data_IF_689685993653
#
_entry.id   IF_689685993653
#
_cell.length_a   1.000
_cell.length_b   1.000
_cell.length_c   1.000
_cell.angle_alpha   90.00
_cell.angle_beta   90.00
_cell.angle_gamma   90.00
#
_symmetry.space_group_name_H-M   'P 1'
#
loop_
_entity.id
_entity.type
_entity.pdbx_description
1 polymer ?
#
# COMPACT_ATOMS: atom_id res chain seq x y z
N UNK A 1 -13.61 20.31 5.69
CA UNK A 1 -14.87 19.72 3.86
C UNK A 1 -13.21 19.89 2.95
N UNK A 2 -12.82 18.33 2.47
CA UNK A 2 -13.04 18.05 1.45
C UNK A 2 -13.65 17.80 0.67
N UNK A 3 -13.90 19.30 -0.59
CA UNK A 3 -14.69 19.20 -1.49
C UNK A 3 -14.33 18.21 -2.41
N UNK A 4 -15.65 17.14 -2.55
CA UNK A 4 -15.81 16.09 -3.40
C UNK A 4 -16.10 16.41 -5.17
N UNK A 5 -14.54 17.17 -5.24
CA UNK A 5 -14.65 17.80 -6.65
C UNK A 5 -14.04 16.64 -7.49
N UNK A 6 -15.15 15.60 -8.27
CA UNK A 6 -14.38 14.82 -9.06
C UNK A 6 -14.06 13.74 -9.19
N UNK A 7 -14.37 13.55 -8.16
CA UNK A 7 -13.62 11.30 -8.36
C UNK A 7 -15.64 10.24 -8.11
N UNK A 8 -16.35 10.76 -9.41
CA UNK A 8 -17.56 10.25 -9.27
C UNK A 8 -17.34 8.33 -9.45
N UNK A 9 -16.07 7.89 -9.88
CA UNK A 9 -15.72 6.56 -9.90
C UNK A 9 -15.02 5.39 -8.51
N UNK A 10 -14.71 6.04 -7.15
CA UNK A 10 -14.05 5.52 -6.69
C UNK A 10 -15.41 4.80 -5.46
N UNK A 11 -16.07 4.12 -5.09
CA UNK A 11 -16.65 3.56 -3.97
C UNK A 11 -16.11 4.05 -2.73
N UNK A 12 -16.39 4.83 -1.79
CA UNK A 12 -15.74 4.85 -0.34
C UNK A 12 -17.09 4.88 0.55
N UNK A 13 -18.13 4.16 -0.05
CA UNK A 13 -19.38 3.82 1.35
C UNK A 13 -18.66 2.98 1.89
N UNK A 14 -18.01 2.31 2.03
CA UNK A 14 -17.74 1.07 2.57
C UNK A 14 -16.43 1.66 3.52
N UNK A 15 -16.09 2.70 3.52
CA UNK A 15 -14.45 3.31 4.66
C UNK A 15 -15.61 3.89 5.48
N UNK A 16 -15.28 4.10 6.94
CA UNK A 16 -15.30 4.87 7.65
C UNK A 16 -14.66 5.55 8.89
N UNK A 17 -14.84 6.45 9.49
CA UNK A 17 -13.47 7.03 10.48
C UNK A 17 -14.85 6.96 11.68
N UNK A 18 -13.56 7.30 12.79
CA UNK A 18 -14.47 7.25 13.89
C UNK A 18 -14.72 9.17 14.33
N UNK A 19 -16.00 9.32 14.35
CA UNK A 19 -16.39 11.39 15.17
C UNK A 19 -15.47 11.13 15.85
N UNK A 20 -15.09 12.28 16.11
CA UNK A 20 -14.07 13.19 16.88
C UNK A 20 -16.06 13.75 17.52
N UNK A 21 -15.41 14.06 19.36
CA UNK A 21 -16.49 14.90 19.78
C UNK A 21 -15.50 15.88 20.59
N UNK A 22 -15.38 17.01 19.72
CA UNK A 22 -13.63 18.49 19.79
C UNK A 22 -14.47 18.93 21.17
N UNK A 23 -15.65 19.33 20.96
CA UNK A 23 -15.92 19.94 22.92
C UNK A 23 -15.23 18.95 23.79
N UNK A 24 -14.81 17.85 23.48
CA UNK A 24 -14.11 17.41 24.20
C UNK A 24 -12.75 16.73 24.15
N UNK A 25 -12.54 17.52 23.56
CA UNK A 25 -10.67 16.89 22.92
C UNK A 25 -9.92 18.40 23.21
N UNK A 26 -8.77 18.35 23.73
CA UNK A 26 -7.68 19.30 23.86
C UNK A 26 -6.13 18.82 23.62
N UNK A 27 -5.34 20.14 23.85
CA UNK A 27 -3.83 19.19 23.58
C UNK A 27 -3.23 18.24 23.72
N UNK A 28 -3.91 17.47 24.51
CA UNK A 28 -3.33 16.81 25.94
C UNK A 28 -4.63 15.48 25.54
N UNK A 29 -5.75 15.34 25.34
CA UNK A 29 -6.85 14.20 24.53
C UNK A 29 -7.71 14.61 23.80
N UNK A 30 -8.14 13.41 23.44
CA UNK A 30 -8.39 13.01 22.21
C UNK A 30 -9.96 12.17 22.48
N UNK A 31 -11.15 12.93 22.07
CA UNK A 31 -12.29 12.11 22.46
C UNK A 31 -12.76 11.62 21.15
N UNK A 32 -13.11 10.50 20.84
CA UNK A 32 -13.86 9.92 19.57
C UNK A 32 -15.05 8.63 20.01
N UNK A 33 -15.92 9.03 19.14
CA UNK A 33 -16.88 7.78 19.01
C UNK A 33 -15.69 6.07 19.16
N UNK A 34 -16.96 5.72 20.10
CA UNK A 34 -16.49 4.24 20.07
C UNK A 34 -17.29 3.63 19.07
N UNK A 35 -16.11 2.54 17.96
CA UNK A 35 -16.83 2.30 16.88
C UNK A 35 -16.83 0.21 17.16
N UNK A 36 -18.39 0.19 17.48
CA UNK A 36 -18.48 -1.19 17.60
C UNK A 36 -18.06 -2.34 16.48
N UNK A 37 -17.25 -3.16 16.84
CA UNK A 37 -16.85 -3.51 15.87
C UNK A 37 -15.40 -4.86 16.10
N UNK A 38 -14.91 -5.23 15.47
CA UNK A 38 -14.17 -6.59 15.59
C UNK A 38 -12.71 -5.92 14.42
N UNK A 39 -11.32 -5.65 15.60
CA UNK A 39 -10.39 -5.56 14.27
C UNK A 39 -10.21 -6.71 13.29
N UNK A 40 -8.96 -6.10 12.50
CA UNK A 40 -8.79 -7.55 11.50
C UNK A 40 -8.08 -8.22 12.13
N UNK A 41 -6.82 -7.91 13.61
CA UNK A 41 -6.00 -8.79 14.30
C UNK A 41 -6.83 -9.66 14.58
N UNK A 42 -8.18 -9.41 15.70
CA UNK A 42 -9.00 -10.29 16.15
C UNK A 42 -9.78 -11.46 15.25
N UNK A 43 -10.13 -11.00 13.83
CA UNK A 43 -9.94 -11.57 13.02
C UNK A 43 -9.47 -12.72 12.43
N UNK A 44 -8.43 -12.00 12.22
CA UNK A 44 -7.19 -13.22 11.79
C UNK A 44 -6.70 -13.87 12.87
N UNK A 45 -6.51 -13.72 14.25
CA UNK A 45 -6.48 -14.74 15.23
C UNK A 45 -7.70 -15.63 15.30
N UNK A 46 -9.14 -15.58 14.77
CA UNK A 46 -10.11 -15.88 14.89
C UNK A 46 -10.06 -16.89 13.58
N UNK A 47 -9.31 -17.06 12.26
CA UNK A 47 -9.57 -17.25 11.15
C UNK A 47 -11.00 -16.63 10.57
N UNK A 48 -11.16 -15.80 11.29
CA UNK A 48 -12.50 -15.21 10.66
C UNK A 48 -12.57 -13.84 9.40
N UNK A 49 -11.72 -13.55 9.17
CA UNK A 49 -11.07 -12.19 7.97
C UNK A 49 -11.58 -13.40 7.06
N UNK A 50 -12.19 -12.55 5.88
CA UNK A 50 -12.75 -13.05 4.80
C UNK A 50 -11.63 -12.39 3.85
N UNK A 51 -10.98 -13.27 2.84
CA UNK A 51 -10.24 -12.66 1.63
C UNK A 51 -10.70 -11.45 1.19
N UNK A 52 -11.89 -11.49 0.26
CA UNK A 52 -12.17 -10.08 -0.13
C UNK A 52 -12.37 -8.82 0.36
N UNK A 53 -12.75 -9.30 2.16
CA UNK A 53 -12.86 -7.80 3.21
C UNK A 53 -11.06 -7.57 2.60
N UNK A 54 -10.21 -8.52 3.32
CA UNK A 54 -8.60 -7.72 2.67
C UNK A 54 -8.49 -7.58 1.66
N UNK A 55 -9.19 -8.04 0.55
CA UNK A 55 -8.99 -7.30 -0.86
C UNK A 55 -9.44 -6.05 -0.79
N UNK A 56 -10.97 -5.74 -0.09
CA UNK A 56 -11.26 -4.30 -0.41
C UNK A 56 -10.04 -3.53 0.53
N UNK A 57 -9.79 -4.22 1.68
CA UNK A 57 -8.70 -2.98 2.48
C UNK A 57 -7.66 -2.45 1.14
N UNK A 58 -6.82 -3.60 0.66
CA UNK A 58 -5.84 -3.14 -0.37
C UNK A 58 -6.47 -2.30 -1.62
N UNK A 59 -7.83 -2.09 -1.73
CA UNK A 59 -8.30 -1.23 -3.39
C UNK A 59 -8.44 0.23 -2.52
N UNK A 60 -8.97 0.16 -1.04
CA UNK A 60 -9.16 1.68 -0.29
C UNK A 60 -7.46 1.81 -0.11
N UNK A 61 -7.05 1.23 0.45
CA UNK A 61 -5.41 1.66 0.67
C UNK A 61 -4.75 2.42 -0.61
N UNK A 62 -5.21 1.37 -1.42
CA UNK A 62 -4.72 1.85 -2.93
C UNK A 62 -4.73 3.02 -3.80
N UNK A 63 -6.12 3.21 -3.33
CA UNK A 63 -6.62 4.51 -4.02
C UNK A 63 -6.29 5.33 -3.33
N UNK A 64 -5.93 5.45 -1.66
CA UNK A 64 -5.35 6.67 -0.74
C UNK A 64 -4.22 6.92 -1.30
N UNK A 65 -3.13 5.98 -1.89
CA UNK A 65 -1.94 5.67 -1.79
C UNK A 65 -1.82 6.49 -3.52
N UNK A 66 -2.19 5.96 -4.46
CA UNK A 66 -1.90 6.51 -5.66
C UNK A 66 -2.52 7.25 -6.29
N UNK A 67 -3.93 7.69 -5.81
CA UNK A 67 -5.09 8.32 -6.06
C UNK A 67 -4.75 9.64 -5.39
N UNK A 68 -5.12 9.24 -4.49
CA UNK A 68 -4.90 10.74 -3.20
C UNK A 68 -4.01 11.35 -3.23
N UNK A 69 -2.86 10.91 -2.38
CA UNK A 69 -1.61 10.79 -2.05
C UNK A 69 -1.30 10.61 -0.85
N UNK A 70 -2.39 10.60 0.24
CA UNK A 70 -2.77 10.62 1.78
C UNK A 70 -2.97 9.11 1.74
N UNK A 71 -2.32 9.02 2.85
CA UNK A 71 -2.76 7.39 3.46
C UNK A 71 -2.76 6.98 4.83
N UNK A 72 -2.95 5.69 5.50
CA UNK A 72 -3.14 5.91 6.78
C UNK A 72 -1.53 4.87 6.85
N UNK A 73 -0.34 5.61 7.44
CA UNK A 73 0.73 5.33 7.48
C UNK A 73 1.16 4.28 8.66
N UNK A 74 0.00 4.03 9.53
CA UNK A 74 0.17 3.04 10.31
C UNK A 74 -0.36 1.74 10.09
N UNK A 75 -0.69 1.00 9.29
CA UNK A 75 -1.93 0.11 8.48
C UNK A 75 -2.02 -1.26 9.31
N UNK A 76 -1.83 -1.15 10.82
CA UNK A 76 -1.30 -2.57 11.35
C UNK A 76 -2.98 -3.15 11.81
N UNK A 77 -3.26 -3.77 11.36
CA UNK A 77 -4.34 -4.75 11.48
C UNK A 77 -5.37 -4.86 13.09
N UNK A 78 -4.78 -4.16 13.89
CA UNK A 78 -5.56 -3.56 14.91
C UNK A 78 -6.40 -1.96 14.72
N UNK A 79 -5.88 -1.66 14.20
CA UNK A 79 -6.01 0.00 13.41
C UNK A 79 -6.96 -0.21 12.43
N UNK A 80 -7.93 -1.21 12.25
CA UNK A 80 -8.37 -1.67 10.79
C UNK A 80 -9.68 -1.99 11.79
N UNK A 81 -10.94 -1.76 12.26
CA UNK A 81 -11.88 -2.24 12.61
C UNK A 81 -13.07 -2.91 11.61
N UNK A 82 -13.75 -3.94 11.94
CA UNK A 82 -14.75 -4.84 10.47
C UNK A 82 -15.93 -3.73 11.49
N UNK A 83 -17.06 -3.58 10.61
CA UNK A 83 -18.47 -3.37 11.37
C UNK A 83 -19.19 -2.62 10.95
N UNK A 84 -20.52 -2.96 10.69
CA UNK A 84 -21.87 -2.86 9.77
C UNK A 84 -21.46 -3.27 8.48
N UNK A 85 -20.72 -4.45 7.90
CA UNK A 85 -20.18 -4.36 6.23
C UNK A 85 -18.75 -3.37 6.15
N UNK A 86 -18.48 -2.14 6.84
CA UNK A 86 -17.35 -1.39 6.68
C UNK A 86 -16.24 -1.04 7.37
N UNK A 87 -15.29 -0.96 6.83
CA UNK A 87 -13.77 -0.64 7.12
C UNK A 87 -13.98 0.81 7.93
N UNK A 88 -13.59 0.10 9.17
CA UNK A 88 -13.72 2.05 9.90
C UNK A 88 -12.27 1.83 10.41
N UNK A 89 -11.59 2.71 9.76
CA UNK A 89 -9.69 3.20 10.27
C UNK A 89 -9.92 3.91 11.54
N UNK A 90 -8.76 3.64 12.81
CA UNK A 90 -8.78 3.73 13.75
C UNK A 90 -7.60 4.30 14.31
N UNK A 91 -6.89 5.21 14.91
CA UNK A 91 -5.86 5.28 15.21
C UNK A 91 -5.07 6.27 14.03
N UNK A 92 -5.70 7.39 13.37
CA UNK A 92 -5.42 8.09 12.55
C UNK A 92 -4.41 8.76 12.90
N UNK A 93 -3.42 9.04 13.99
CA UNK A 93 -2.13 9.53 14.29
C UNK A 93 -1.08 9.82 13.71
N UNK A 94 -0.52 8.97 12.94
CA UNK A 94 0.49 8.70 11.68
C UNK A 94 -0.62 8.09 10.20
N UNK A 95 -0.64 9.98 9.53
CA UNK A 95 -0.96 10.13 8.43
C UNK A 95 0.15 10.30 7.19
N UNK A 96 0.20 8.97 6.43
CA UNK A 96 1.42 9.26 5.54
C UNK A 96 1.18 10.28 4.13
N UNK A 97 1.81 10.99 3.89
CA UNK A 97 1.92 12.00 2.06
C UNK A 97 2.89 11.25 1.35
N UNK A 98 2.39 11.89 0.22
CA UNK A 98 3.26 11.39 -0.73
C UNK A 98 2.99 11.95 -2.05
N UNK A 99 4.18 12.98 -2.43
CA UNK A 99 3.96 13.52 -3.09
C UNK A 99 4.07 13.17 -4.64
N UNK A 100 4.15 13.90 -5.74
CA UNK A 100 3.20 13.47 -7.35
C UNK A 100 4.36 12.92 -7.96
N UNK A 101 6.13 13.45 -7.54
CA UNK A 101 6.34 12.27 -7.95
C UNK A 101 6.77 10.59 -8.05
N UNK A 102 6.18 10.46 -6.43
CA UNK A 102 6.85 9.28 -5.75
C UNK A 102 5.35 8.48 -6.09
N UNK A 103 4.13 9.26 -6.00
CA UNK A 103 2.72 8.94 -6.25
C UNK A 103 2.66 8.06 -7.73
N UNK A 104 3.25 9.12 -8.29
CA UNK A 104 3.13 8.18 -9.89
C UNK A 104 4.45 7.27 -10.18
N UNK A 105 5.02 6.84 -9.62
CA UNK A 105 6.45 6.38 -9.57
C UNK A 105 6.27 5.05 -9.15
N UNK A 106 4.96 4.89 -7.76
CA UNK A 106 4.62 3.99 -7.11
C UNK A 106 3.67 3.14 -8.01
N UNK A 107 2.68 4.19 -8.20
CA UNK A 107 1.82 2.87 -9.26
C UNK A 107 2.00 2.24 -10.33
N UNK A 108 3.08 3.37 -11.13
CA UNK A 108 3.88 3.00 -12.13
C UNK A 108 4.90 1.68 -12.34
N UNK A 109 5.20 1.31 -10.90
CA UNK A 109 6.13 -0.01 -10.55
C UNK A 109 5.33 -0.84 -9.78
N UNK A 110 4.00 -0.60 -9.38
CA UNK A 110 3.22 -1.43 -9.23
C UNK A 110 2.32 -2.26 -10.62
N UNK A 111 1.86 -0.75 -11.53
CA UNK A 111 1.49 -1.35 -12.51
C UNK A 111 2.25 -2.49 -13.18
N UNK A 112 3.58 -2.12 -13.28
CA UNK A 112 4.53 -3.42 -14.26
C UNK A 112 4.24 -4.40 -12.93
N UNK A 113 4.39 -4.69 -12.02
CA UNK A 113 5.12 -5.73 -11.23
C UNK A 113 3.82 -6.34 -11.05
N UNK A 114 2.11 -6.30 -11.33
CA UNK A 114 1.34 -6.62 -11.82
C UNK A 114 1.38 -7.66 -12.62
N UNK A 115 2.00 -7.21 -14.13
CA UNK A 115 2.32 -7.78 -15.38
C UNK A 115 3.41 -8.29 -15.40
N UNK A 116 4.38 -7.98 -14.84
CA UNK A 116 5.46 -9.02 -14.26
C UNK A 116 6.65 -8.35 -15.11
N UNK A 117 6.37 -7.00 -15.65
CA UNK A 117 7.28 -6.13 -16.50
C UNK A 117 8.39 -5.70 -15.06
N UNK A 118 9.21 -6.77 -14.90
CA UNK A 118 10.54 -6.01 -14.24
C UNK A 118 11.45 -4.75 -14.95
N UNK A 119 11.76 -4.81 -16.21
CA UNK A 119 12.62 -3.61 -16.50
C UNK A 119 11.79 -2.79 -16.54
N UNK A 120 10.20 -2.63 -16.51
CA UNK A 120 9.65 -1.36 -16.03
C UNK A 120 9.47 -0.68 -15.04
N UNK A 121 8.97 -1.99 -13.76
CA UNK A 121 9.96 -1.65 -12.79
C UNK A 121 10.96 -1.34 -11.84
N UNK A 122 12.31 -1.70 -12.47
CA UNK A 122 13.26 -0.83 -12.22
C UNK A 122 13.41 0.43 -12.64
N UNK A 123 12.82 0.62 -13.59
CA UNK A 123 13.01 2.29 -14.47
C UNK A 123 11.66 3.12 -13.68
N UNK A 124 10.49 2.69 -13.11
CA UNK A 124 9.62 3.06 -12.13
C UNK A 124 10.05 3.48 -10.63
N UNK A 125 11.20 2.59 -10.29
CA UNK A 125 11.76 2.94 -9.25
C UNK A 125 12.80 3.87 -8.95
N UNK A 126 13.77 3.76 -10.76
CA UNK A 126 14.56 4.66 -10.71
C UNK A 126 14.30 6.17 -11.08
N UNK A 127 13.00 6.45 -11.41
CA UNK A 127 12.28 7.64 -11.63
C UNK A 127 11.53 8.10 -10.07
N UNK A 128 11.49 7.63 -9.11
CA UNK A 128 11.15 7.57 -7.76
C UNK A 128 12.65 8.00 -6.47
N UNK A 129 13.54 7.53 -7.18
CA UNK A 129 14.97 8.56 -6.18
C UNK A 129 15.13 9.83 -6.96
N UNK A 130 15.61 10.41 -5.76
CA UNK A 130 16.17 11.64 -5.72
C UNK A 130 17.11 11.92 -6.66
N UNK A 131 18.06 11.18 -6.66
CA UNK A 131 18.89 10.63 -7.73
C UNK A 131 18.71 9.55 -8.71
N UNK A 132 18.45 9.88 -9.91
CA UNK A 132 18.56 8.99 -10.82
C UNK A 132 19.97 8.15 -11.74
N UNK A 133 19.91 6.83 -11.59
CA UNK A 133 20.68 6.58 -12.20
C UNK A 133 20.73 6.24 -13.94
N UNK A 134 21.49 6.71 -14.60
CA UNK A 134 21.61 7.10 -16.11
C UNK A 134 22.97 5.99 -16.46
N UNK A 135 22.60 5.66 -17.99
CA UNK A 135 23.93 4.64 -18.64
C UNK A 135 24.04 3.46 -17.91
N UNK A 136 25.35 2.84 -18.28
CA UNK A 136 25.44 1.96 -17.80
C UNK A 136 25.92 1.57 -16.12
N UNK A 137 25.21 2.20 -15.43
CA UNK A 137 25.11 2.40 -14.05
C UNK A 137 23.56 1.77 -13.54
N UNK A 138 22.63 2.17 -14.50
CA UNK A 138 21.35 2.35 -14.53
C UNK A 138 21.14 0.66 -15.12
N UNK A 139 21.80 0.47 -16.10
CA UNK A 139 21.73 -0.76 -16.85
C UNK A 139 21.99 -2.30 -15.72
N UNK A 140 23.31 -1.69 -15.30
CA UNK A 140 23.92 -2.62 -14.06
C UNK A 140 22.55 -2.77 -12.82
N UNK A 141 21.94 -1.66 -12.63
CA UNK A 141 20.87 -1.44 -11.49
C UNK A 141 19.59 -2.57 -12.20
N UNK A 142 19.35 -2.11 -13.22
CA UNK A 142 18.35 -3.17 -13.74
C UNK A 142 18.16 -4.95 -14.29
N UNK A 143 19.80 -5.18 -14.59
CA UNK A 143 19.85 -6.50 -14.86
C UNK A 143 20.10 -6.96 -13.43
N UNK A 144 20.27 -6.79 -12.61
CA UNK A 144 20.35 -7.15 -10.92
C UNK A 144 19.31 -7.08 -10.59
N UNK A 145 18.31 -6.05 -10.31
CA UNK A 145 16.89 -6.15 -10.70
C UNK A 145 15.83 -7.59 -11.05
N UNK A 146 16.26 -7.32 -12.14
CA UNK A 146 15.38 -8.33 -12.95
C UNK A 146 16.27 -10.08 -12.02
N UNK A 147 17.41 -10.00 -12.20
CA UNK A 147 17.81 -11.49 -11.10
C UNK A 147 17.01 -11.22 -9.87
N UNK A 148 17.34 -10.24 -9.18
CA UNK A 148 16.64 -10.60 -7.65
C UNK A 148 14.94 -11.20 -7.96
N UNK A 149 14.00 -10.55 -9.37
CA UNK A 149 12.74 -11.32 -9.06
C UNK A 149 12.71 -12.56 -9.98
N UNK A 150 13.53 -13.13 -10.40
CA UNK A 150 13.57 -14.14 -11.31
C UNK A 150 13.02 -15.06 -10.41
N UNK A 151 11.84 -15.98 -10.96
CA UNK A 151 11.16 -16.99 -10.54
C UNK A 151 10.10 -16.30 -9.48
N UNK A 152 9.50 -15.22 -9.42
CA UNK A 152 8.92 -14.42 -8.57
C UNK A 152 7.23 -14.31 -9.22
N UNK A 153 7.13 -14.44 -10.83
CA UNK A 153 5.75 -14.95 -11.31
C UNK A 153 4.80 -15.59 -10.64
N UNK A 154 3.77 -15.27 -10.40
CA UNK A 154 2.50 -16.61 -10.29
C UNK A 154 3.07 -17.00 -8.56
N UNK A 155 3.87 -16.35 -7.67
CA UNK A 155 4.15 -16.92 -6.80
C UNK A 155 2.90 -16.77 -6.04
N UNK A 156 2.73 -17.65 -4.47
CA UNK A 156 1.74 -17.28 -3.74
C UNK A 156 2.80 -16.53 -2.56
N UNK A 157 2.08 -15.96 -1.36
CA UNK A 157 3.01 -14.97 -0.55
C UNK A 157 3.16 -15.60 0.15
N UNK A 158 2.81 -17.09 0.45
CA UNK A 158 3.89 -17.97 1.68
C UNK A 158 4.96 -18.89 0.93
N UNK A 159 5.07 -18.47 -0.64
CA UNK A 159 6.46 -19.10 -1.26
C UNK A 159 7.33 -17.89 -1.19
N UNK A 160 6.89 -16.40 -1.57
CA UNK A 160 7.39 -15.21 -1.43
C UNK A 160 6.65 -14.40 -1.08
N UNK A 161 7.63 -13.79 0.16
CA UNK A 161 6.66 -12.28 0.62
C UNK A 161 7.17 -11.43 -0.21
N UNK A 162 6.13 -10.52 -0.62
CA UNK A 162 6.39 -9.16 -1.18
C UNK A 162 6.84 -8.14 -0.63
N UNK A 163 6.69 -7.88 0.26
CA UNK A 163 7.88 -7.23 1.50
C UNK A 163 8.70 -6.89 1.41
N UNK A 164 9.28 -8.78 1.57
CA UNK A 164 10.75 -9.15 1.56
C UNK A 164 11.56 -8.67 0.75
N UNK A 165 10.54 -8.97 -0.87
CA UNK A 165 11.21 -8.62 -2.08
C UNK A 165 11.29 -6.81 -2.30
N UNK A 166 10.30 -6.10 -1.91
CA UNK A 166 10.39 -4.83 -1.88
C UNK A 166 11.71 -4.28 -0.67
N UNK A 167 12.02 -4.95 0.27
CA UNK A 167 13.12 -4.53 0.81
C UNK A 167 14.32 -4.57 0.18
N UNK A 168 14.49 -5.80 -0.15
CA UNK A 168 15.46 -6.17 -0.88
C UNK A 168 15.71 -5.19 -2.47
N UNK A 169 14.62 -4.69 -3.01
CA UNK A 169 14.60 -3.59 -4.22
C UNK A 169 15.16 -2.39 -3.28
N UNK A 170 14.72 -1.84 -2.33
CA UNK A 170 15.24 -0.47 -2.14
C UNK A 170 16.80 -0.72 -1.78
N UNK A 171 17.06 -1.68 -1.13
CA UNK A 171 18.60 -2.08 -0.43
C UNK A 171 19.40 -2.09 -2.08
N UNK A 172 18.83 -2.88 -3.20
CA UNK A 172 19.95 -2.59 -4.18
C UNK A 172 19.83 -1.36 -4.90
N UNK A 173 18.79 -0.85 -4.93
CA UNK A 173 19.05 0.56 -5.35
C UNK A 173 19.43 1.89 -4.58
N UNK A 174 19.31 1.37 -2.99
CA UNK A 174 20.77 2.44 -2.16
C UNK A 174 22.41 1.81 -3.14
N UNK A 175 22.60 0.65 -2.83
CA UNK A 175 23.50 0.16 -3.02
C UNK A 175 24.29 0.73 -4.02
N UNK A 176 23.31 0.80 -5.44
CA UNK A 176 23.42 0.93 -6.69
C UNK A 176 23.61 2.96 -6.46
N UNK A 177 23.28 3.34 -5.71
CA UNK A 177 23.80 5.03 -5.55
C UNK A 177 22.46 5.61 -5.67
N UNK A 178 21.41 5.17 -5.63
CA UNK A 178 19.84 6.03 -5.32
C UNK A 178 19.94 6.35 -3.68
N UNK A 179 19.10 7.54 -4.02
CA UNK A 179 18.61 7.97 -3.00
C UNK A 179 17.16 8.21 -3.01
N UNK A 180 15.97 8.06 -2.00
CA UNK A 180 14.90 7.83 -1.45
C UNK A 180 14.39 8.98 -0.32
N UNK A 181 13.26 10.22 -0.75
CA UNK A 181 13.00 10.87 0.57
C UNK A 181 12.53 10.18 1.44
N UNK A 182 12.28 10.38 3.07
CA UNK A 182 12.00 9.29 4.07
C UNK A 182 10.71 9.50 4.04
N UNK A 183 9.61 9.55 3.30
CA UNK A 183 8.02 9.31 3.18
C UNK A 183 7.87 7.85 2.44
N UNK A 184 9.05 7.47 1.84
CA UNK A 184 9.29 6.14 1.11
C UNK A 184 9.09 4.50 2.47
N UNK A 185 9.71 5.25 3.86
CA UNK A 185 9.32 4.33 4.67
C UNK A 185 8.23 3.82 5.08
N UNK A 186 7.50 4.97 5.01
CA UNK A 186 5.88 4.75 6.06
C UNK A 186 5.36 4.05 4.57
N UNK A 187 5.49 4.48 3.22
CA UNK A 187 4.50 2.74 2.35
C UNK A 187 5.12 1.98 2.76
N UNK A 188 6.49 1.39 2.55
CA UNK A 188 7.46 0.40 3.17
C UNK A 188 6.99 -0.25 4.23
N UNK A 189 6.38 0.67 5.46
CA UNK A 189 5.98 -0.36 6.49
C UNK A 189 4.18 -0.33 6.44
N UNK A 190 3.43 0.09 5.72
CA UNK A 190 1.88 0.23 5.37
C UNK A 190 1.96 -1.42 4.95
N UNK A 191 2.72 -1.28 3.70
CA UNK A 191 2.45 -2.50 2.71
C UNK A 191 3.35 -3.91 3.43
N UNK A 192 4.26 -3.43 4.49
CA UNK A 192 4.53 -5.20 5.55
C UNK A 192 3.46 -5.61 6.08
N UNK A 193 2.51 -4.50 6.60
CA UNK A 193 0.98 -5.06 7.13
C UNK A 193 0.19 -5.28 6.29
N UNK A 194 -0.01 -4.53 5.41
CA UNK A 194 -0.83 -5.39 4.17
C UNK A 194 0.02 -6.98 4.10
N UNK A 195 1.02 -7.00 3.72
CA UNK A 195 1.76 -8.37 3.29
C UNK A 195 1.33 -9.69 4.14
N UNK A 196 1.59 -9.41 5.54
CA UNK A 196 1.56 -10.33 6.80
C UNK A 196 0.00 -10.21 6.68
N UNK A 197 -0.71 -9.23 7.01
CA UNK A 197 -2.57 -9.62 6.58
C UNK A 197 -2.86 -10.60 5.91
N UNK A 198 -2.34 -10.77 4.81
CA UNK A 198 -2.48 -11.89 3.72
C UNK A 198 -1.90 -13.15 3.99
N UNK A 199 -0.90 -13.21 3.92
CA UNK A 199 -0.09 -13.97 4.64
C UNK A 199 -1.17 -15.24 5.99
N UNK A 200 -1.28 -14.66 6.55
CA UNK A 200 -2.31 -14.94 7.67
C UNK A 200 -3.73 -15.14 7.59
N UNK A 201 -4.50 -14.72 6.43
CA UNK A 201 -5.71 -14.75 5.70
C UNK A 201 -5.85 -15.89 4.37
N UNK A 202 -5.05 -15.86 4.21
CA UNK A 202 -4.44 -16.94 2.79
C UNK A 202 -3.43 -16.83 2.10
N UNK A 203 -2.39 -17.54 3.05
CA UNK A 203 -0.72 -17.86 2.13
C UNK A 203 -0.84 -18.46 0.72
N UNK A 204 -1.82 -18.94 0.35
CA UNK A 204 -1.96 -19.42 -1.14
C UNK A 204 -2.39 -18.58 -2.20
N UNK A 205 -2.40 -17.54 -1.69
CA UNK A 205 -3.12 -16.14 -2.84
C UNK A 205 -1.90 -16.28 -3.65
N UNK A 206 -2.36 -15.08 -4.93
CA UNK A 206 -1.40 -14.60 -5.94
C UNK A 206 -1.49 -13.21 -5.62
N UNK A 207 -1.07 -12.79 -4.61
CA UNK A 207 -2.09 -11.34 -4.39
C UNK A 207 -1.80 -10.57 -5.86
N UNK A 208 -0.27 -10.59 -6.43
CA UNK A 208 -0.01 -9.84 -7.55
C UNK A 208 -1.53 -9.74 -8.37
N UNK A 209 -1.59 -10.71 -8.76
CA UNK A 209 -2.62 -11.34 -9.51
C UNK A 209 -4.36 -10.52 -9.11
N UNK A 210 -4.22 -11.10 -8.04
CA UNK A 210 -5.97 -10.21 -7.70
C UNK A 210 -5.46 -9.01 -7.48
N UNK A 211 -4.93 -8.57 -7.60
CA UNK A 211 -4.45 -7.32 -7.60
C UNK A 211 -4.85 -6.17 -8.70
N UNK A 212 -4.89 -6.89 -9.69
CA UNK A 212 -4.80 -6.39 -11.54
C UNK A 212 -6.21 -6.11 -11.20
N UNK A 213 -7.09 -5.79 -10.87
CA UNK A 213 -8.40 -5.52 -11.60
C UNK A 213 -8.56 -4.17 -10.54
N UNK A 214 -7.82 -3.44 -9.87
CA UNK A 214 -7.53 -2.03 -8.78
C UNK A 214 -6.63 -1.36 -9.64
N UNK A 215 -5.57 -2.29 -9.85
CA UNK A 215 -4.59 -1.15 -11.08
C UNK A 215 -4.98 -1.05 -12.39
N UNK A 216 -5.69 -1.60 -13.28
CA UNK A 216 -6.43 -0.92 -14.02
C UNK A 216 -8.02 0.27 -13.80
N UNK A 217 -8.60 0.20 -12.96
CA UNK A 217 -9.04 1.35 -12.15
C UNK A 217 -8.43 2.42 -11.73
N UNK A 218 -7.66 1.83 -11.11
CA UNK A 218 -6.42 3.08 -10.63
C UNK A 218 -5.87 3.92 -11.95
N UNK A 219 -5.40 3.32 -13.08
CA UNK A 219 -4.53 3.75 -14.26
C UNK A 219 -5.86 5.26 -14.51
N UNK A 220 -7.32 4.84 -15.02
CA UNK A 220 -8.17 6.43 -15.30
C UNK A 220 -7.76 7.41 -14.20
N UNK A 221 -7.32 7.31 -12.66
CA UNK A 221 -7.74 8.23 -12.14
C UNK A 221 -6.11 8.75 -11.15
N UNK A 222 -5.29 8.02 -12.15
CA UNK A 222 -4.04 8.81 -11.09
C UNK A 222 -3.38 9.53 -12.58
N UNK A 223 -3.48 10.54 -12.47
CA UNK A 223 -3.52 11.69 -13.08
C UNK A 223 -1.39 12.30 -13.44
#
# INVERSE_FOLDING_TARGET
GVQTCALPIFDLSRLAFARMHEPLCNASVMVSELIPGRSFDELLEAGALDYDTLLELFHIHGFCMFCVGTFHGDMHPGNVLLTGGKLCFIDTGYIGHVGPKIRRGLFDFFAALSEYDYPRCAAALNRMSERELTGAAFDAFRGKFIELYAGFKDRTVAEVSLTKKMMQTIKLGVHSGMTFEKGIFAIIRSLMYLDGMVLRCKPDAVLLRDMRRFIGEFEKLVK
#
